data_IF_419741428887
#
_entry.id   IF_419741428887
#
_cell.length_a   1.000
_cell.length_b   1.000
_cell.length_c   1.000
_cell.angle_alpha   90.00
_cell.angle_beta   90.00
_cell.angle_gamma   90.00
#
_symmetry.space_group_name_H-M   'P 1'
#
loop_
_entity.id
_entity.type
_entity.pdbx_description
1 polymer ?
#
# COMPACT_ATOMS: atom_id res chain seq x y z
N UNK A 1 28.76 21.57 -43.03
CA UNK A 1 27.37 22.20 -42.07
C UNK A 1 26.91 20.89 -42.78
N UNK A 2 25.58 20.15 -41.63
CA UNK A 2 25.30 19.26 -41.53
C UNK A 2 25.55 17.98 -40.53
N UNK A 3 25.25 18.09 -39.43
CA UNK A 3 25.17 17.76 -38.20
C UNK A 3 24.05 18.05 -37.38
N UNK A 4 23.08 17.39 -37.64
CA UNK A 4 21.84 17.82 -36.96
C UNK A 4 20.56 16.80 -37.34
N UNK A 5 20.06 15.80 -36.58
CA UNK A 5 19.14 15.42 -36.82
C UNK A 5 19.51 13.79 -36.45
N UNK A 6 20.16 13.20 -35.39
CA UNK A 6 20.28 12.28 -34.62
C UNK A 6 20.00 12.25 -33.08
N UNK A 7 18.88 12.89 -32.50
CA UNK A 7 19.08 13.19 -30.95
C UNK A 7 17.48 12.99 -30.67
N UNK A 8 16.50 13.02 -31.54
CA UNK A 8 15.11 13.05 -30.96
C UNK A 8 13.89 11.95 -30.92
N UNK A 9 14.89 10.08 -30.76
CA UNK A 9 14.33 9.24 -31.08
C UNK A 9 14.65 8.75 -29.63
N UNK A 10 15.03 8.79 -28.64
CA UNK A 10 15.66 7.94 -27.31
C UNK A 10 14.49 8.75 -26.34
N UNK A 11 13.94 8.69 -26.03
CA UNK A 11 13.41 9.29 -24.80
C UNK A 11 11.52 8.89 -24.25
N UNK A 12 11.63 7.29 -24.70
CA UNK A 12 10.44 6.27 -23.95
C UNK A 12 10.48 5.09 -23.39
N UNK A 13 12.03 5.21 -22.88
CA UNK A 13 12.10 3.93 -22.34
C UNK A 13 12.98 4.09 -20.81
N UNK A 14 12.03 4.95 -20.28
CA UNK A 14 11.90 4.70 -18.66
C UNK A 14 10.92 3.96 -18.40
N UNK A 15 10.34 2.84 -18.81
CA UNK A 15 9.45 1.88 -17.69
C UNK A 15 10.53 1.99 -16.49
N UNK A 16 10.34 2.30 -15.36
CA UNK A 16 10.39 1.95 -14.06
C UNK A 16 9.68 0.31 -14.21
N UNK A 17 10.77 -0.13 -14.27
CA UNK A 17 10.37 -1.76 -14.04
C UNK A 17 10.96 -1.37 -12.50
N UNK A 18 9.93 -0.93 -11.35
CA UNK A 18 9.59 -1.19 -9.57
C UNK A 18 9.21 -2.29 -9.90
N UNK A 19 10.16 -3.31 -9.27
CA UNK A 19 9.98 -4.95 -9.17
C UNK A 19 8.82 -5.05 -8.18
N UNK A 20 7.53 -4.33 -8.39
CA UNK A 20 6.63 -4.42 -7.01
C UNK A 20 6.61 -6.07 -6.26
N UNK A 21 7.47 -5.40 -5.51
CA UNK A 21 7.75 -6.66 -4.57
C UNK A 21 6.54 -6.82 -3.82
N UNK A 22 5.58 -7.09 -4.20
CA UNK A 22 4.09 -7.52 -3.87
C UNK A 22 4.68 -8.59 -2.24
N UNK A 23 4.06 -8.19 -1.05
CA UNK A 23 4.57 -9.27 0.28
C UNK A 23 3.11 -8.93 0.89
N UNK A 24 3.04 -10.48 1.33
CA UNK A 24 1.78 -10.78 2.16
C UNK A 24 2.31 -10.56 3.56
N UNK A 25 1.34 -9.88 4.00
CA UNK A 25 1.48 -9.40 5.97
C UNK A 25 0.52 -9.36 6.30
N UNK A 26 0.66 -9.36 8.01
CA UNK A 26 -0.75 -9.18 8.67
C UNK A 26 -0.55 -7.75 9.54
N UNK A 27 -1.19 -6.92 9.04
CA UNK A 27 -1.36 -5.57 9.99
C UNK A 27 -2.90 -5.67 11.17
N UNK A 28 -2.56 -4.85 12.57
CA UNK A 28 -3.44 -5.08 13.23
C UNK A 28 -3.80 -3.92 13.16
N UNK A 29 -5.48 -3.82 12.74
CA UNK A 29 -6.58 -3.05 13.00
C UNK A 29 -6.66 -2.23 14.34
N UNK A 30 -7.34 -1.17 14.66
CA UNK A 30 -7.83 -0.43 15.67
C UNK A 30 -8.71 -0.91 16.51
N UNK A 31 -8.64 -0.81 18.02
CA UNK A 31 -9.90 -1.89 18.58
C UNK A 31 -10.97 -0.83 18.79
N UNK A 32 -11.28 -0.08 17.72
CA UNK A 32 -13.01 0.78 17.62
C UNK A 32 -13.80 0.78 16.66
N UNK A 33 -14.85 0.75 16.57
CA UNK A 33 -15.63 0.52 15.65
C UNK A 33 -15.40 1.15 14.65
N UNK A 34 -14.69 2.36 14.67
CA UNK A 34 -14.00 2.89 13.53
C UNK A 34 -12.62 2.81 12.89
N UNK A 35 -12.57 1.51 12.96
CA UNK A 35 -10.77 1.81 12.70
C UNK A 35 -10.19 2.35 11.13
N UNK A 36 -9.61 3.26 11.64
CA UNK A 36 -9.10 3.86 10.43
C UNK A 36 -8.37 3.03 9.14
N UNK A 37 -7.29 2.17 9.71
CA UNK A 37 -6.47 0.85 9.21
C UNK A 37 -7.61 0.47 8.41
N UNK A 38 -8.41 -0.35 8.92
CA UNK A 38 -9.40 -1.12 7.60
C UNK A 38 -10.22 -0.02 6.99
N UNK A 39 -10.61 1.01 7.27
CA UNK A 39 -11.14 2.02 6.01
C UNK A 39 -10.27 1.96 4.98
N UNK A 40 -8.52 2.98 5.23
CA UNK A 40 -8.03 2.85 4.49
C UNK A 40 -7.65 1.53 3.64
N UNK A 41 -7.51 0.46 4.22
CA UNK A 41 -6.98 -0.74 3.40
C UNK A 41 -8.24 -1.18 2.52
N UNK A 42 -9.34 -1.24 2.93
CA UNK A 42 -10.82 -0.83 2.23
C UNK A 42 -10.45 -0.39 0.70
N UNK A 43 -9.95 0.82 0.44
CA UNK A 43 -9.96 2.07 -0.28
C UNK A 43 -8.62 1.69 -1.34
N UNK A 44 -7.45 0.70 -0.75
CA UNK A 44 -6.50 0.71 -1.64
C UNK A 44 -6.66 -0.46 -1.88
N UNK A 45 -7.54 -1.70 -1.86
CA UNK A 45 -8.11 -2.55 -2.80
C UNK A 45 -8.95 -2.05 -3.52
N UNK A 46 -9.83 -1.17 -3.75
CA UNK A 46 -10.73 -0.83 -4.30
C UNK A 46 -9.43 -0.16 -5.55
N UNK A 47 -8.58 0.92 -5.62
CA UNK A 47 -7.58 0.94 -6.27
C UNK A 47 -6.77 -0.50 -6.97
N UNK A 48 -6.86 -1.19 -6.42
CA UNK A 48 -5.82 -2.73 -6.82
C UNK A 48 -4.27 -2.22 -6.62
N UNK A 49 -4.20 -1.49 -4.99
CA UNK A 49 -2.85 -1.12 -4.41
C UNK A 49 -3.00 -2.31 -3.74
N UNK A 50 -3.58 -2.93 -3.15
CA UNK A 50 -3.85 -4.20 -2.06
C UNK A 50 -4.65 -4.87 -2.33
N UNK A 51 -4.34 -6.41 -2.59
CA UNK A 51 -5.01 -7.64 -2.91
C UNK A 51 -5.09 -8.53 -1.62
N UNK A 52 -5.99 -10.03 -1.81
CA UNK A 52 -5.72 -11.09 -0.89
C UNK A 52 -5.99 -10.40 0.60
N UNK A 53 -7.18 -9.52 0.52
CA UNK A 53 -7.26 -8.85 1.64
C UNK A 53 -8.24 -10.15 2.65
N UNK A 54 -8.00 -10.16 4.04
CA UNK A 54 -8.22 -11.22 4.79
C UNK A 54 -8.62 -10.33 6.29
N UNK A 55 -9.71 -10.26 6.54
CA UNK A 55 -10.15 -9.52 7.90
C UNK A 55 -10.47 -10.69 8.34
N UNK A 56 -9.87 -10.65 9.70
CA UNK A 56 -10.24 -11.30 11.18
C UNK A 56 -10.80 -10.81 12.15
N UNK A 57 -12.17 -10.73 12.68
CA UNK A 57 -12.85 -9.95 13.08
C UNK A 57 -12.44 -10.32 15.32
N UNK A 58 -11.33 -10.70 15.16
CA UNK A 58 -10.66 -11.22 16.53
C UNK A 58 -10.36 -9.46 17.42
N UNK A 59 -10.32 -9.91 18.80
CA UNK A 59 -9.73 -8.12 19.80
C UNK A 59 -8.26 -8.43 19.55
N UNK A 60 -7.37 -7.25 19.18
CA UNK A 60 -7.57 -6.40 18.05
C UNK A 60 -7.93 -7.05 16.77
N UNK A 61 -8.31 -6.26 15.70
CA UNK A 61 -8.74 -6.43 14.30
C UNK A 61 -7.24 -7.22 13.56
N UNK A 62 -7.17 -8.29 12.76
CA UNK A 62 -6.35 -8.93 11.95
C UNK A 62 -6.32 -8.72 10.65
N UNK A 63 -5.67 -7.75 10.26
CA UNK A 63 -5.70 -7.57 8.50
C UNK A 63 -4.91 -7.94 7.79
N UNK A 64 -5.16 -9.44 7.17
CA UNK A 64 -3.94 -9.94 6.34
C UNK A 64 -4.12 -9.50 4.62
N UNK A 65 -3.12 -8.88 4.32
CA UNK A 65 -3.18 -8.60 2.76
C UNK A 65 -1.85 -8.41 2.52
N UNK A 66 -1.80 -8.54 1.21
CA UNK A 66 -0.56 -8.67 -0.13
C UNK A 66 -0.51 -7.11 -0.37
N UNK A 67 0.77 -6.49 -0.72
CA UNK A 67 0.63 -4.95 -0.72
C UNK A 67 2.14 -4.52 -1.43
N UNK A 68 2.56 -3.33 -2.38
CA UNK A 68 4.01 -3.33 -1.97
C UNK A 68 4.63 -2.36 -0.32
N UNK A 69 6.02 -2.93 -0.28
CA UNK A 69 6.62 -2.41 0.72
C UNK A 69 6.01 -1.25 0.94
N UNK A 70 6.21 0.15 0.41
CA UNK A 70 5.65 1.43 0.46
C UNK A 70 4.57 1.39 1.20
N UNK A 71 3.03 0.46 0.85
CA UNK A 71 1.55 0.77 0.99
C UNK A 71 1.54 0.31 2.47
N UNK A 72 2.53 -1.16 2.85
CA UNK A 72 2.33 -1.66 3.78
C UNK A 72 3.07 -0.52 4.93
N UNK A 73 4.34 0.02 4.43
CA UNK A 73 4.89 1.02 5.60
C UNK A 73 4.07 1.87 6.11
N UNK A 74 3.11 2.83 4.51
CA UNK A 74 1.91 3.36 4.82
C UNK A 74 1.08 2.99 6.03
N UNK A 75 0.70 1.75 5.79
CA UNK A 75 -0.24 1.37 6.48
C UNK A 75 -0.37 0.84 8.04
N UNK A 76 1.04 0.30 8.30
CA UNK A 76 2.01 0.60 9.67
C UNK A 76 2.25 1.40 10.22
N UNK A 77 2.70 2.77 9.54
CA UNK A 77 2.33 3.82 10.29
C UNK A 77 1.64 4.94 10.44
N UNK A 78 0.22 4.53 10.24
CA UNK A 78 -0.87 4.79 10.22
C UNK A 78 -1.59 5.41 12.00
N UNK A 79 -2.04 6.15 12.34
CA UNK A 79 -2.12 7.04 13.69
C UNK A 79 -3.31 5.65 14.43
N UNK A 80 -3.09 4.86 15.17
CA UNK A 80 -4.33 4.20 15.89
C UNK A 80 -4.63 4.50 17.12
N UNK A 81 -5.78 4.35 17.03
CA UNK A 81 -6.38 4.84 18.51
C UNK A 81 -6.20 3.29 19.52
N UNK A 82 -4.97 3.70 20.26
CA UNK A 82 -4.69 2.45 21.26
C UNK A 82 -5.26 2.86 21.99
N UNK A 83 -6.29 1.88 22.80
CA UNK A 83 -6.88 1.89 24.58
C UNK A 83 -6.44 2.65 25.40
N UNK A 84 -5.10 3.20 25.40
CA UNK A 84 -4.44 4.02 26.59
C UNK A 84 -4.01 5.13 26.27
N UNK A 85 -5.40 5.61 25.99
CA UNK A 85 -5.76 7.52 25.82
C UNK A 85 -6.77 7.44 26.72
N UNK A 86 -7.27 6.91 27.60
CA UNK A 86 -8.19 7.50 28.82
C UNK A 86 -7.78 7.37 29.95
#
# INVERSE_FOLDING_TARGET
MKKCIAIVLFMMIQACSTTDNWKRVMILGSAEANDPVLAQVQLLEKNGEVKDVTVLESFPVQIWLTASDETIDALQNMPRKTVSDQ
#
